data_IF_861634186745
#
_entry.id   IF_861634186745
#
_cell.length_a   1.000
_cell.length_b   1.000
_cell.length_c   1.000
_cell.angle_alpha   90.00
_cell.angle_beta   90.00
_cell.angle_gamma   90.00
#
_symmetry.space_group_name_H-M   'P 1'
#
loop_
_entity.id
_entity.type
_entity.pdbx_description
1 polymer ?
#
# COMPACT_ATOMS: atom_id res chain seq x y z
N UNK A 1 9.49 -1.76 -17.29
CA UNK A 1 10.01 -2.95 -17.85
C UNK A 1 8.76 -3.88 -16.97
N UNK A 2 8.15 -4.19 -16.19
CA UNK A 2 7.42 -5.07 -16.25
C UNK A 2 5.65 -4.59 -15.90
N UNK A 3 5.62 -3.63 -17.03
CA UNK A 3 3.96 -3.07 -16.55
C UNK A 3 4.13 -2.59 -18.00
N UNK A 4 4.73 -3.08 -18.69
CA UNK A 4 4.57 -3.43 -20.35
C UNK A 4 4.50 -1.54 -21.00
N UNK A 5 4.71 -1.45 -22.23
CA UNK A 5 4.77 -0.60 -22.73
C UNK A 5 3.49 0.69 -22.99
N UNK A 6 3.68 1.99 -22.34
CA UNK A 6 2.89 3.25 -21.90
C UNK A 6 1.88 3.31 -23.67
N UNK A 7 0.80 3.10 -23.41
CA UNK A 7 -0.59 3.12 -24.46
C UNK A 7 -0.90 4.42 -24.59
N UNK A 8 0.06 5.36 -25.09
CA UNK A 8 0.23 6.89 -25.68
C UNK A 8 1.30 7.53 -26.41
N UNK A 9 1.28 8.39 -26.50
CA UNK A 9 2.68 9.30 -27.00
C UNK A 9 3.48 9.97 -26.14
N UNK A 10 4.71 10.10 -25.20
CA UNK A 10 5.00 10.70 -25.05
C UNK A 10 6.70 11.24 -25.46
N UNK A 11 6.47 12.45 -25.30
CA UNK A 11 7.90 13.33 -25.91
C UNK A 11 8.32 14.47 -25.09
N UNK A 12 9.57 14.95 -25.33
CA UNK A 12 9.72 16.69 -25.17
C UNK A 12 9.43 17.23 -26.05
N UNK A 13 8.76 18.15 -25.82
CA UNK A 13 8.35 19.78 -26.62
C UNK A 13 9.04 20.68 -25.95
N UNK A 14 9.81 22.10 -25.94
CA UNK A 14 10.14 22.88 -26.09
C UNK A 14 10.41 22.66 -24.78
N UNK A 15 11.33 22.09 -24.21
CA UNK A 15 12.03 21.94 -22.59
C UNK A 15 10.66 21.28 -21.65
N UNK A 16 9.31 20.72 -22.07
CA UNK A 16 8.11 20.19 -21.17
C UNK A 16 7.80 19.14 -21.69
N UNK A 17 7.61 18.00 -20.96
CA UNK A 17 7.18 16.70 -21.10
C UNK A 17 6.00 16.80 -21.93
N UNK A 18 5.79 16.42 -22.62
CA UNK A 18 4.36 16.24 -23.45
C UNK A 18 3.93 14.67 -23.30
N UNK A 19 2.74 14.62 -22.66
CA UNK A 19 1.72 12.92 -22.56
C UNK A 19 0.72 13.05 -23.15
N UNK A 20 0.55 12.42 -23.99
CA UNK A 20 -0.85 12.42 -25.18
C UNK A 20 -1.42 13.93 -25.08
N UNK A 21 -0.41 14.53 -25.77
CA UNK A 21 -0.83 15.97 -26.29
C UNK A 21 -1.13 17.76 -24.62
N UNK A 22 -0.58 16.92 -23.90
CA UNK A 22 -0.97 17.45 -22.72
C UNK A 22 0.68 17.71 -22.36
N UNK A 23 1.02 19.14 -22.16
CA UNK A 23 1.88 19.88 -21.49
C UNK A 23 2.25 19.61 -19.68
N UNK A 24 3.21 18.89 -18.85
CA UNK A 24 3.53 18.92 -17.88
C UNK A 24 4.22 19.46 -17.39
N UNK A 25 4.40 20.82 -16.53
CA UNK A 25 5.62 21.34 -15.80
C UNK A 25 6.27 20.13 -14.93
N UNK A 26 7.61 20.52 -15.43
CA UNK A 26 8.60 19.40 -14.50
C UNK A 26 9.75 20.76 -13.96
N UNK A 27 9.50 19.92 -12.34
CA UNK A 27 10.88 21.14 -11.98
C UNK A 27 11.60 20.73 -11.09
N UNK A 28 12.59 20.96 -10.91
CA UNK A 28 14.08 20.63 -10.22
C UNK A 28 14.43 20.68 -8.81
N UNK A 29 13.60 21.11 -8.03
CA UNK A 29 14.01 21.47 -6.47
C UNK A 29 14.08 20.66 -5.40
N UNK A 30 15.37 20.77 -4.58
CA UNK A 30 15.63 19.55 -3.82
C UNK A 30 14.92 20.10 -2.20
N UNK A 31 14.23 21.16 -2.14
CA UNK A 31 13.36 21.94 -0.63
C UNK A 31 11.76 21.72 -1.16
N UNK A 32 11.18 21.45 -0.98
CA UNK A 32 9.32 21.05 -1.21
C UNK A 32 9.20 22.72 -1.29
N UNK A 33 9.56 23.68 -0.35
CA UNK A 33 8.88 24.77 -0.49
C UNK A 33 9.30 26.07 -1.81
N UNK A 34 10.08 25.41 -2.36
CA UNK A 34 10.82 26.07 -3.63
C UNK A 34 9.69 25.17 -4.83
N UNK A 35 9.10 24.60 -4.90
CA UNK A 35 8.15 24.06 -6.37
C UNK A 35 7.55 24.48 -6.22
N UNK A 36 7.00 25.22 -7.37
CA UNK A 36 5.81 26.77 -7.45
C UNK A 36 4.57 26.02 -7.88
N UNK A 37 3.75 25.36 -6.86
CA UNK A 37 2.78 24.16 -6.88
C UNK A 37 1.27 25.64 -7.23
N UNK A 38 1.45 26.96 -6.84
CA UNK A 38 0.79 27.90 -7.07
C UNK A 38 0.34 28.09 -8.28
N UNK A 39 1.71 28.03 -9.24
CA UNK A 39 1.67 28.63 -10.56
C UNK A 39 1.63 27.34 -11.22
N UNK A 40 1.58 26.40 -11.18
CA UNK A 40 1.10 25.31 -11.99
C UNK A 40 -0.64 24.65 -11.46
N UNK A 41 -1.09 25.69 -10.75
CA UNK A 41 -2.29 25.16 -9.90
C UNK A 41 -2.64 23.64 -9.68
N UNK A 42 -1.38 23.21 -8.88
CA UNK A 42 -1.57 22.05 -7.86
C UNK A 42 -1.90 21.79 -6.73
N UNK A 43 -3.08 21.54 -6.59
CA UNK A 43 -3.90 21.49 -5.40
C UNK A 43 -3.77 20.03 -4.55
N UNK A 44 -3.60 19.06 -4.95
CA UNK A 44 -3.00 17.76 -4.41
C UNK A 44 -2.19 17.52 -4.75
N UNK A 45 -1.09 16.95 -3.99
CA UNK A 45 0.35 16.43 -3.71
C UNK A 45 0.59 15.48 -3.66
N UNK A 46 1.44 14.37 -4.13
CA UNK A 46 1.78 12.90 -3.82
C UNK A 46 3.14 13.39 -3.68
N UNK A 47 3.28 12.97 -2.07
CA UNK A 47 4.92 13.49 -1.57
C UNK A 47 5.61 11.75 -1.63
N UNK A 48 6.29 11.30 -2.73
CA UNK A 48 6.59 10.24 -2.84
C UNK A 48 7.93 9.68 -2.85
N UNK A 49 8.88 10.98 -1.99
CA UNK A 49 10.20 11.26 -2.03
C UNK A 49 10.70 10.08 -1.00
N UNK A 50 10.40 9.25 0.16
CA UNK A 50 10.15 8.43 1.35
C UNK A 50 11.33 9.84 2.25
N UNK A 51 11.21 10.85 2.41
CA UNK A 51 12.01 11.59 2.76
C UNK A 51 11.27 12.95 3.63
N UNK A 52 10.21 13.12 3.64
CA UNK A 52 9.39 13.87 4.09
C UNK A 52 7.37 12.89 4.67
N UNK A 53 8.12 12.23 5.57
CA UNK A 53 7.07 11.07 5.82
C UNK A 53 6.27 11.67 7.20
N UNK A 54 6.11 13.16 7.66
CA UNK A 54 5.45 13.51 8.49
C UNK A 54 4.86 14.62 8.46
N UNK A 55 3.90 15.22 9.08
CA UNK A 55 3.20 16.13 8.93
C UNK A 55 3.70 17.05 8.89
N UNK A 56 4.95 17.47 9.73
CA UNK A 56 5.67 18.50 9.54
C UNK A 56 6.25 19.04 8.64
N UNK A 57 7.08 17.95 8.22
CA UNK A 57 7.63 18.26 7.07
C UNK A 57 7.11 17.60 5.10
N UNK A 58 6.04 17.46 5.63
CA UNK A 58 5.28 16.76 4.24
C UNK A 58 4.57 18.74 4.13
N UNK A 59 4.15 19.31 4.86
CA UNK A 59 3.76 20.76 5.04
C UNK A 59 4.42 21.70 4.20
N UNK A 60 5.58 21.50 3.81
CA UNK A 60 6.53 22.09 2.83
C UNK A 60 5.82 22.21 1.58
N UNK A 61 5.19 21.27 1.02
CA UNK A 61 4.25 21.43 0.20
C UNK A 61 3.18 22.17 0.38
N UNK A 62 2.63 22.54 1.39
CA UNK A 62 1.65 23.35 1.71
C UNK A 62 1.96 25.14 1.39
N UNK A 63 3.06 25.32 1.95
CA UNK A 63 3.72 26.09 2.17
C UNK A 63 4.17 26.74 0.71
N UNK A 64 4.25 26.08 0.03
CA UNK A 64 4.06 26.16 -1.23
C UNK A 64 3.34 26.20 -2.85
N UNK A 65 2.16 26.41 -2.13
CA UNK A 65 1.12 26.36 -2.67
C UNK A 65 -0.06 25.40 -2.64
N UNK A 66 0.27 24.12 -2.21
CA UNK A 66 -0.47 22.88 -2.40
C UNK A 66 -1.67 23.44 -1.48
N UNK A 67 -3.02 22.22 -1.93
CA UNK A 67 -3.97 22.32 -0.33
C UNK A 67 -4.27 21.36 0.16
N UNK A 68 -3.85 20.67 -0.32
CA UNK A 68 -3.09 18.76 0.44
C UNK A 68 -2.29 17.91 -0.09
N UNK A 69 -1.69 17.15 0.78
CA UNK A 69 -0.72 16.38 0.72
C UNK A 69 -1.17 15.10 1.17
N UNK A 70 -0.36 13.68 -0.02
CA UNK A 70 -0.96 12.48 -0.16
C UNK A 70 0.68 11.87 0.37
N UNK A 71 0.94 12.14 1.73
CA UNK A 71 2.17 10.79 1.69
C UNK A 71 2.25 9.57 1.19
N UNK A 72 2.88 8.75 0.17
CA UNK A 72 3.39 7.39 -0.24
C UNK A 72 3.96 6.85 0.15
N UNK A 73 3.90 7.04 1.77
CA UNK A 73 4.46 5.56 2.23
C UNK A 73 3.72 5.96 4.14
N UNK A 74 4.48 5.01 4.81
CA UNK A 74 3.87 5.17 6.04
C UNK A 74 4.15 6.43 6.96
N UNK A 75 3.69 7.24 7.50
CA UNK A 75 4.03 7.79 8.41
C UNK A 75 4.55 8.14 9.11
N UNK A 76 5.83 8.61 9.48
CA UNK A 76 6.70 9.03 10.75
C UNK A 76 6.41 9.72 12.14
N UNK A 77 5.12 9.99 11.83
CA UNK A 77 4.72 10.82 13.38
C UNK A 77 3.74 10.09 13.78
N UNK A 78 2.80 10.63 15.15
CA UNK A 78 1.38 10.09 15.69
C UNK A 78 0.28 11.01 14.69
N UNK A 79 0.88 12.20 14.09
CA UNK A 79 0.11 13.75 14.02
C UNK A 79 -0.87 13.05 12.29
N UNK A 80 -0.41 12.66 11.63
CA UNK A 80 -0.71 12.40 10.33
C UNK A 80 -1.56 11.30 10.24
N UNK A 81 -2.60 11.72 9.86
CA UNK A 81 -3.65 10.60 9.90
C UNK A 81 -3.48 9.51 8.12
N UNK A 82 -3.55 8.48 8.51
CA UNK A 82 -3.48 7.20 7.99
C UNK A 82 -4.63 6.46 7.43
N UNK A 83 -5.41 6.75 6.10
CA UNK A 83 -5.72 6.06 5.12
C UNK A 83 -5.70 4.65 4.47
N UNK A 84 -6.44 4.15 4.34
CA UNK A 84 -6.94 2.63 3.64
C UNK A 84 -7.86 2.76 2.95
N UNK A 85 -7.75 2.45 1.92
CA UNK A 85 -8.78 2.26 0.76
C UNK A 85 -9.85 1.35 1.25
N UNK A 86 -11.23 1.40 1.36
CA UNK A 86 -12.17 0.47 2.09
C UNK A 86 -12.14 -0.01 3.54
N UNK A 87 -11.52 0.50 3.90
CA UNK A 87 -11.23 0.00 5.60
C UNK A 87 -12.04 1.64 6.16
N UNK A 88 -11.40 2.49 6.31
CA UNK A 88 -11.65 3.69 6.71
C UNK A 88 -11.32 4.98 6.18
N UNK A 89 -11.70 5.67 5.20
CA UNK A 89 -12.12 6.19 4.19
C UNK A 89 -12.68 7.46 5.06
N UNK A 90 -14.00 6.74 5.54
CA UNK A 90 -15.33 7.88 6.16
C UNK A 90 -14.41 8.70 7.23
N UNK A 91 -13.64 8.33 7.80
CA UNK A 91 -12.52 9.47 8.84
C UNK A 91 -12.31 10.35 7.91
N UNK A 92 -12.49 10.72 6.93
CA UNK A 92 -11.48 11.55 6.28
C UNK A 92 -12.47 12.88 6.54
N UNK A 93 -11.82 14.35 6.72
CA UNK A 93 -12.26 15.19 7.03
C UNK A 93 -11.63 16.26 6.10
N UNK A 94 -12.13 17.60 5.44
CA UNK A 94 -11.60 18.36 4.86
C UNK A 94 -10.74 19.40 5.32
N UNK A 95 -10.91 19.41 6.72
CA UNK A 95 -9.57 20.16 7.56
C UNK A 95 -8.30 19.03 7.39
N UNK A 96 -8.60 17.85 7.22
CA UNK A 96 -6.97 17.22 7.18
C UNK A 96 -6.01 17.80 6.37
N UNK A 97 -5.06 18.69 6.02
CA UNK A 97 -4.09 18.81 5.28
C UNK A 97 -3.27 17.79 4.48
N UNK A 98 -2.29 16.85 5.69
CA UNK A 98 -1.74 16.41 5.04
C UNK A 98 -2.19 14.48 5.60
N UNK A 99 -1.96 14.20 4.26
CA UNK A 99 -2.77 12.71 5.17
C UNK A 99 -1.36 11.46 4.83
N UNK A 100 -1.58 10.13 4.97
CA UNK A 100 -0.22 8.88 4.26
C UNK A 100 -1.59 8.02 4.12
N UNK A 101 -1.13 7.33 2.53
CA UNK A 101 -1.56 6.03 2.21
C UNK A 101 -1.35 4.76 2.91
N UNK A 102 -0.42 5.46 4.22
CA UNK A 102 0.27 3.98 4.27
C UNK A 102 1.03 3.34 3.39
N UNK A 103 1.60 1.44 3.92
CA UNK A 103 2.67 1.13 2.80
C UNK A 103 1.78 0.26 1.70
N UNK A 104 2.26 -0.38 0.68
CA UNK A 104 1.52 -1.43 -0.07
C UNK A 104 0.99 -2.39 0.70
N UNK A 105 2.03 -3.17 1.67
CA UNK A 105 1.79 -3.94 2.31
C UNK A 105 0.41 -3.88 3.51
N UNK A 106 0.52 -2.69 3.36
CA UNK A 106 -0.50 -2.68 4.70
C UNK A 106 -2.12 -2.11 3.88
N UNK A 107 -2.24 -2.02 2.76
CA UNK A 107 -2.95 -1.55 1.97
C UNK A 107 -3.46 -3.34 1.12
N UNK A 108 -2.45 -4.30 1.70
CA UNK A 108 -2.58 -5.63 1.12
C UNK A 108 -3.76 -6.32 2.63
N UNK A 109 -2.84 -6.23 3.43
CA UNK A 109 -3.31 -6.92 4.74
C UNK A 109 -4.65 -6.50 5.61
N UNK A 110 -4.45 -4.62 5.86
CA UNK A 110 -5.91 -4.06 5.85
C UNK A 110 -7.12 -4.53 5.63
N UNK A 111 -7.31 -5.10 4.10
CA UNK A 111 -8.70 -5.21 3.89
C UNK A 111 -8.84 -6.52 3.98
N UNK A 112 -8.08 -7.52 4.50
CA UNK A 112 -7.98 -8.78 4.52
C UNK A 112 -8.25 -8.87 6.16
N UNK A 113 -7.57 -8.28 6.91
CA UNK A 113 -7.77 -8.39 8.21
C UNK A 113 -9.07 -7.78 8.64
N UNK A 114 -9.68 -6.73 8.09
CA UNK A 114 -10.91 -5.74 8.16
C UNK A 114 -11.73 -6.99 8.77
N UNK A 115 -12.04 -7.62 7.30
CA UNK A 115 -13.30 -8.81 6.58
C UNK A 115 -12.73 -9.56 8.39
N UNK A 116 -12.13 -10.77 8.73
CA UNK A 116 -11.72 -11.50 9.41
C UNK A 116 -12.17 -10.74 10.56
N UNK A 117 -11.84 -9.50 10.77
CA UNK A 117 -11.66 -9.32 12.28
C UNK A 117 -13.36 -8.53 12.78
N UNK A 118 -13.99 -7.98 11.58
CA UNK A 118 -15.39 -8.11 11.61
C UNK A 118 -16.55 -9.14 11.64
N UNK A 119 -15.94 -10.11 10.95
CA UNK A 119 -16.56 -11.51 11.17
C UNK A 119 -16.40 -12.56 12.18
N UNK A 120 -15.52 -12.66 12.01
CA UNK A 120 -14.79 -13.56 13.08
C UNK A 120 -14.21 -12.86 14.31
N UNK A 121 -14.02 -11.96 14.53
CA UNK A 121 -12.88 -11.51 15.41
C UNK A 121 -11.53 -11.84 15.48
N UNK A 122 -10.34 -11.02 15.65
CA UNK A 122 -8.67 -11.47 15.76
C UNK A 122 -8.66 -11.34 17.03
N UNK A 123 -8.18 -12.15 17.70
CA UNK A 123 -7.39 -12.34 18.61
C UNK A 123 -5.92 -12.14 18.89
N UNK A 124 -5.22 -12.53 17.88
CA UNK A 124 -4.01 -12.65 17.52
C UNK A 124 -3.29 -12.98 16.17
N UNK A 125 -2.21 -12.06 15.66
CA UNK A 125 -1.90 -13.19 14.23
C UNK A 125 -0.46 -12.43 13.82
N UNK A 126 0.39 -13.35 13.11
CA UNK A 126 1.53 -12.87 12.66
C UNK A 126 1.54 -12.81 10.91
N UNK A 127 1.84 -11.65 10.52
CA UNK A 127 2.45 -11.22 9.04
C UNK A 127 3.79 -11.98 8.78
N UNK A 128 3.45 -12.50 7.58
CA UNK A 128 4.71 -12.87 6.39
C UNK A 128 4.52 -12.13 5.22
N UNK A 129 5.38 -11.33 4.91
CA UNK A 129 4.89 -10.56 3.12
C UNK A 129 6.31 -11.16 2.41
N UNK A 130 6.58 -11.94 1.65
CA UNK A 130 7.61 -12.47 0.77
C UNK A 130 7.42 -11.30 -0.53
N UNK A 131 8.04 -10.27 -0.15
CA UNK A 131 7.99 -9.20 -1.26
C UNK A 131 8.94 -9.55 -2.30
N UNK A 132 8.81 -8.64 -3.40
CA UNK A 132 9.55 -8.21 -4.55
C UNK A 132 10.22 -7.44 -4.22
N UNK A 133 11.49 -6.74 -4.81
CA UNK A 133 12.68 -6.28 -5.03
C UNK A 133 11.88 -4.78 -4.49
N UNK A 134 12.34 -3.81 -4.42
CA UNK A 134 12.37 -2.13 -4.39
C UNK A 134 13.44 -1.48 -4.50
N UNK A 135 13.27 -0.04 -4.71
CA UNK A 135 14.72 0.93 -4.97
C UNK A 135 15.43 1.03 -3.78
N UNK A 136 15.10 0.42 -2.78
CA UNK A 136 16.17 0.73 -1.31
C UNK A 136 16.60 -0.54 -1.38
N UNK A 137 16.57 -1.42 -2.05
CA UNK A 137 17.48 -2.85 -2.00
C UNK A 137 19.03 -2.63 -2.84
N UNK A 138 19.97 -3.28 -2.45
CA UNK A 138 21.21 -3.29 -3.20
C UNK A 138 21.38 -4.11 -4.35
N UNK A 139 21.81 -3.90 -5.43
CA UNK A 139 22.10 -4.23 -6.78
C UNK A 139 22.67 -5.29 -6.73
N UNK A 140 24.33 -4.74 -5.82
CA UNK A 140 25.20 -5.79 -5.39
C UNK A 140 25.74 -5.70 -4.56
N UNK A 141 25.89 -6.05 -3.48
CA UNK A 141 26.66 -5.87 -2.09
C UNK A 141 27.41 -4.68 -1.92
N UNK A 142 26.54 -3.91 -0.64
CA UNK A 142 27.28 -2.86 0.03
C UNK A 142 27.30 -2.47 1.02
N UNK A 143 27.97 -1.65 1.58
CA UNK A 143 27.33 -1.26 3.34
C UNK A 143 26.43 -0.48 3.06
N UNK A 144 25.77 -1.05 4.93
CA UNK A 144 24.20 -0.48 4.95
C UNK A 144 24.26 -0.07 6.51
N UNK A 145 24.15 1.24 6.90
CA UNK A 145 24.62 1.51 8.00
C UNK A 145 23.47 0.96 8.72
N UNK A 146 22.15 0.89 8.36
CA UNK A 146 20.86 0.65 9.14
C UNK A 146 20.37 -1.04 9.68
N UNK A 147 20.29 -1.48 8.18
CA UNK A 147 20.15 -2.67 8.12
C UNK A 147 21.18 -3.40 7.43
N UNK A 148 22.19 -4.31 7.84
CA UNK A 148 22.93 -5.28 7.19
C UNK A 148 22.64 -6.59 6.19
N UNK A 149 21.79 -7.23 6.74
CA UNK A 149 21.15 -7.42 5.55
C UNK A 149 20.46 -6.91 4.18
N UNK A 150 20.00 -5.89 4.34
CA UNK A 150 19.32 -4.91 3.16
C UNK A 150 20.41 -4.50 2.14
N UNK A 151 21.78 -4.28 2.81
CA UNK A 151 23.21 -4.04 2.19
C UNK A 151 23.31 -5.66 0.81
N UNK A 152 23.10 -6.55 1.05
CA UNK A 152 23.23 -7.87 0.46
C UNK A 152 22.61 -7.47 -1.17
N UNK A 153 23.11 -7.85 -2.01
CA UNK A 153 22.31 -8.03 -3.53
C UNK A 153 21.23 -8.38 -3.50
N UNK A 154 19.94 -7.90 -4.30
CA UNK A 154 18.72 -8.37 -4.26
C UNK A 154 18.19 -9.12 -4.97
N UNK A 155 19.46 -9.36 -6.15
CA UNK A 155 19.03 -10.29 -7.35
C UNK A 155 19.40 -11.82 -6.61
N UNK A 156 19.97 -11.75 -5.55
CA UNK A 156 20.94 -12.89 -5.16
C UNK A 156 20.59 -14.21 -3.88
N UNK A 157 19.34 -13.47 -3.34
CA UNK A 157 19.45 -13.77 -1.87
C UNK A 157 17.96 -13.59 -1.23
N UNK A 158 17.28 -14.33 -0.08
CA UNK A 158 16.09 -14.18 0.31
C UNK A 158 16.66 -13.05 1.60
N UNK A 159 15.88 -12.50 2.12
CA UNK A 159 16.89 -11.11 2.86
C UNK A 159 15.48 -10.77 3.93
N UNK A 160 15.45 -11.53 5.15
CA UNK A 160 14.74 -11.45 5.94
C UNK A 160 14.79 -9.53 6.55
N UNK A 161 13.70 -9.07 6.44
CA UNK A 161 13.75 -7.49 6.76
C UNK A 161 12.57 -7.14 7.88
N UNK A 162 12.52 -6.26 8.89
CA UNK A 162 11.58 -5.73 9.31
C UNK A 162 10.45 -4.78 8.55
N UNK A 163 9.22 -4.79 9.20
CA UNK A 163 8.06 -4.72 8.64
C UNK A 163 7.46 -3.98 9.66
N UNK A 164 6.59 -2.37 9.55
CA UNK A 164 6.17 -1.86 10.49
C UNK A 164 4.59 -1.92 9.63
N UNK A 165 4.60 -2.73 9.04
CA UNK A 165 3.27 -2.92 8.04
C UNK A 165 1.68 -3.66 8.63
N UNK A 166 1.94 -4.72 9.45
CA UNK A 166 1.04 -5.49 10.41
C UNK A 166 0.73 -4.58 11.88
N UNK A 167 1.90 -3.44 12.07
CA UNK A 167 1.70 -2.91 13.23
C UNK A 167 0.61 -1.34 12.66
N UNK A 168 1.22 -1.03 11.60
CA UNK A 168 0.38 -0.08 11.07
C UNK A 168 -1.09 -0.37 10.76
N UNK A 169 -1.78 -1.73 10.95
CA UNK A 169 -3.01 -1.68 10.64
C UNK A 169 -3.86 -1.38 11.69
N UNK A 170 -3.54 -1.23 13.03
CA UNK A 170 -4.19 -0.78 14.20
C UNK A 170 -4.09 0.81 13.99
N UNK A 171 -3.88 1.73 13.23
CA UNK A 171 -4.35 3.20 13.17
C UNK A 171 -5.45 3.27 12.09
N UNK A 172 -5.80 2.34 11.05
CA UNK A 172 -6.89 1.59 10.36
C UNK A 172 -7.98 0.98 11.27
N UNK A 173 -7.86 0.12 11.41
CA UNK A 173 -8.51 -1.10 11.99
C UNK A 173 -8.41 -0.77 13.76
N UNK A 174 -8.43 0.20 14.58
CA UNK A 174 -8.02 0.25 16.12
C UNK A 174 -8.05 -1.11 17.00
N UNK A 175 -9.45 -2.21 16.62
CA UNK A 175 -9.96 -2.92 17.29
C UNK A 175 -8.71 -4.67 16.85
N UNK A 176 -7.97 -4.33 15.93
CA UNK A 176 -6.59 -5.06 16.26
C UNK A 176 -5.25 -4.55 16.53
N UNK A 177 -5.62 -3.20 17.53
CA UNK A 177 -4.28 -2.38 18.49
C UNK A 177 -3.61 -3.73 19.01
N UNK A 178 -2.32 -4.15 19.33
CA UNK A 178 -1.59 -4.79 19.67
C UNK A 178 -1.89 -6.20 19.44
N UNK A 179 -2.19 -6.86 18.38
CA UNK A 179 -2.75 -8.28 18.06
C UNK A 179 -2.31 -8.80 16.93
N UNK A 180 -2.08 -7.57 15.92
CA UNK A 180 -0.96 -8.12 14.79
C UNK A 180 0.42 -8.19 14.91
N UNK A 181 1.20 -8.48 13.86
CA UNK A 181 2.81 -8.08 13.83
C UNK A 181 3.52 -9.06 13.02
N UNK A 182 4.49 -8.75 12.24
CA UNK A 182 4.94 -9.10 11.35
C UNK A 182 6.34 -8.62 10.84
N UNK A 183 7.46 -9.54 9.58
CA UNK A 183 7.76 -9.26 9.18
C UNK A 183 7.85 -9.88 7.51
N UNK A 184 8.98 -9.28 7.09
CA UNK A 184 9.12 -9.58 5.21
C UNK A 184 10.56 -10.31 5.23
N UNK A 185 10.05 -10.87 3.80
CA UNK A 185 11.36 -11.75 3.35
C UNK A 185 11.18 -10.75 2.00
N UNK A 186 12.40 -10.65 1.60
CA UNK A 186 12.45 -9.80 0.21
C UNK A 186 13.40 -10.77 -0.04
N UNK A 187 12.53 -11.23 -1.77
CA UNK A 187 13.34 -12.20 -2.73
C UNK A 187 13.44 -11.47 -4.11
N UNK A 188 14.01 -12.11 -4.81
CA UNK A 188 14.70 -11.73 -6.44
C UNK A 188 13.36 -12.04 -7.53
N UNK A 189 12.47 -11.60 -6.98
CA UNK A 189 10.87 -11.39 -8.13
C UNK A 189 11.12 -9.34 -7.97
N UNK A 190 10.24 -9.44 -9.08
CA UNK A 190 10.78 -8.24 -9.86
C UNK A 190 9.15 -6.81 -9.48
N UNK A 191 8.40 -7.48 -9.29
CA UNK A 191 7.06 -6.83 -8.76
C UNK A 191 6.50 -8.09 -8.25
N UNK A 192 4.79 -7.77 -7.89
CA UNK A 192 3.82 -8.57 -7.43
C UNK A 192 4.39 -9.59 -5.98
N UNK A 193 3.81 -9.46 -4.92
CA UNK A 193 4.14 -9.61 -3.20
C UNK A 193 3.03 -10.37 -2.90
N UNK A 194 3.48 -11.34 -1.53
CA UNK A 194 2.25 -11.84 -1.40
C UNK A 194 2.31 -11.35 0.39
N UNK A 195 1.08 -11.50 0.78
CA UNK A 195 0.90 -11.96 2.36
C UNK A 195 0.43 -13.05 2.56
N UNK A 196 1.12 -13.56 3.62
CA UNK A 196 0.66 -15.01 4.75
C UNK A 196 0.34 -14.13 6.22
N UNK A 197 -0.58 -14.07 6.37
CA UNK A 197 -1.43 -13.92 7.26
C UNK A 197 -1.61 -15.16 8.50
N UNK A 198 -0.73 -15.53 9.26
CA UNK A 198 -1.58 -16.36 9.92
C UNK A 198 -2.39 -16.27 11.66
N UNK A 199 -3.78 -16.34 11.57
CA UNK A 199 -4.36 -15.62 12.80
C UNK A 199 -5.14 -16.89 13.21
N UNK A 200 -5.02 -16.08 14.50
CA UNK A 200 -6.52 -17.02 15.62
C UNK A 200 -7.50 -15.87 15.49
N UNK A 201 -8.77 -16.39 15.40
CA UNK A 201 -9.75 -16.11 15.60
C UNK A 201 -10.71 -16.12 16.79
N UNK A 202 -11.44 -15.27 17.31
CA UNK A 202 -12.09 -15.52 18.76
C UNK A 202 -13.58 -16.40 18.25
N UNK A 203 -13.94 -16.10 17.57
CA UNK A 203 -15.49 -17.56 16.93
C UNK A 203 -14.61 -18.22 15.90
N UNK A 204 -15.11 -19.74 16.21
CA UNK A 204 -15.14 -21.02 15.59
C UNK A 204 -15.83 -20.46 14.27
N UNK A 205 -14.67 -21.04 13.29
CA UNK A 205 -15.33 -21.11 11.72
C UNK A 205 -14.47 -22.14 11.55
N UNK A 206 -14.76 -21.79 9.56
CA UNK A 206 -13.84 -23.01 9.05
C UNK A 206 -13.32 -22.26 7.70
N UNK A 207 -12.73 -22.87 6.94
CA UNK A 207 -11.96 -22.26 5.70
C UNK A 207 -13.14 -22.08 4.55
N UNK A 208 -14.28 -22.66 4.55
CA UNK A 208 -15.30 -22.74 3.72
C UNK A 208 -16.20 -21.33 4.42
N UNK A 209 -16.20 -21.03 5.40
CA UNK A 209 -16.93 -19.81 6.23
C UNK A 209 -15.70 -18.45 6.00
N UNK A 210 -14.78 -18.80 5.72
CA UNK A 210 -13.90 -17.43 5.85
C UNK A 210 -13.84 -17.28 4.01
N UNK A 211 -13.62 -18.24 3.51
CA UNK A 211 -13.44 -17.82 1.93
C UNK A 211 -14.94 -17.34 1.13
N UNK A 212 -16.20 -17.74 1.98
CA UNK A 212 -17.26 -17.35 1.47
C UNK A 212 -17.42 -15.42 2.05
N UNK A 213 -16.87 -15.44 3.13
CA UNK A 213 -17.02 -13.85 3.55
C UNK A 213 -16.41 -13.13 2.80
N UNK A 214 -14.47 -13.48 2.80
CA UNK A 214 -14.18 -12.58 1.95
C UNK A 214 -14.61 -12.59 0.21
N UNK A 215 -15.03 -13.69 -0.51
CA UNK A 215 -15.84 -13.31 -1.92
C UNK A 215 -16.84 -12.79 -1.80
N UNK A 216 -17.84 -12.90 -0.44
CA UNK A 216 -18.78 -11.64 -0.74
C UNK A 216 -18.51 -10.07 -0.56
N UNK A 217 -17.40 -10.09 0.59
CA UNK A 217 -16.72 -9.05 0.29
C UNK A 217 -15.99 -8.15 -0.79
N UNK A 218 -15.48 -9.46 -1.58
CA UNK A 218 -14.80 -8.87 -2.58
C UNK A 218 -15.67 -7.90 -4.12
N UNK A 219 -17.24 -8.83 -3.79
CA UNK A 219 -17.93 -8.77 -4.91
C UNK A 219 -18.81 -7.55 -4.23
N UNK A 220 -18.64 -6.91 -3.49
CA UNK A 220 -19.38 -6.39 -2.56
C UNK A 220 -18.91 -5.27 -2.00
N UNK A 221 -19.01 -4.90 -0.81
CA UNK A 221 -18.32 -3.77 -0.26
C UNK A 221 -16.92 -2.97 -0.26
N UNK A 222 -15.97 -4.22 -0.65
CA UNK A 222 -14.75 -4.10 -0.71
C UNK A 222 -14.65 -3.95 -2.76
N UNK A 223 -15.31 -3.95 -3.74
CA UNK A 223 -14.84 -4.26 -4.69
C UNK A 223 -14.21 -3.03 -5.34
N UNK A 224 -12.77 -3.84 -5.82
CA UNK A 224 -11.74 -2.91 -6.45
C UNK A 224 -10.72 -2.76 -6.14
N UNK A 225 -10.98 -3.48 -4.62
CA UNK A 225 -9.78 -3.21 -3.54
C UNK A 225 -9.56 -4.69 -2.90
N UNK A 226 -10.89 -5.22 -2.79
CA UNK A 226 -10.29 -7.04 -2.51
C UNK A 226 -10.51 -7.51 -3.72
N UNK A 227 -9.74 -8.41 -3.85
CA UNK A 227 -10.03 -9.43 -5.07
C UNK A 227 -10.49 -10.94 -4.14
N UNK A 228 -10.55 -11.79 -5.02
CA UNK A 228 -10.52 -13.30 -4.74
C UNK A 228 -10.10 -14.41 -5.55
N UNK A 229 -10.03 -15.12 -5.36
CA UNK A 229 -9.27 -16.27 -7.03
C UNK A 229 -9.27 -17.54 -5.92
N UNK A 230 -10.03 -18.58 -7.06
CA UNK A 230 -10.25 -20.09 -6.36
C UNK A 230 -9.23 -21.08 -7.25
N UNK A 231 -8.07 -20.25 -8.63
CA UNK A 231 -7.80 -20.63 -9.23
C UNK A 231 -6.28 -21.08 -8.73
N UNK A 232 -5.36 -21.82 -9.42
CA UNK A 232 -4.11 -22.41 -8.93
C UNK A 232 -2.78 -21.37 -9.71
N UNK A 233 -2.91 -20.19 -8.88
CA UNK A 233 -2.12 -18.55 -9.84
C UNK A 233 -0.91 -18.87 -8.75
N UNK A 234 -0.02 -17.68 -9.46
CA UNK A 234 1.22 -17.27 -9.19
C UNK A 234 1.38 -15.75 -9.26
N UNK A 235 2.45 -15.35 -8.75
CA UNK A 235 2.74 -14.30 -8.86
C UNK A 235 2.56 -13.20 -9.79
N UNK A 236 3.31 -13.78 -10.83
CA UNK A 236 2.99 -13.13 -12.42
C UNK A 236 1.48 -12.99 -12.80
N UNK A 237 0.29 -13.66 -12.54
CA UNK A 237 -0.94 -13.46 -12.92
C UNK A 237 -1.36 -12.10 -12.38
N UNK A 238 -0.58 -11.60 -11.58
CA UNK A 238 -1.59 -10.26 -10.59
C UNK A 238 -0.76 -9.03 -10.97
N UNK A 239 0.29 -9.08 -12.47
CA UNK A 239 0.92 -7.86 -12.71
C UNK A 239 0.15 -6.70 -13.21
N UNK A 240 -0.29 -5.80 -12.80
CA UNK A 240 -0.83 -4.61 -13.31
C UNK A 240 -2.53 -4.86 -12.68
N UNK A 241 -2.22 -5.61 -11.50
CA UNK A 241 -3.71 -5.71 -11.16
C UNK A 241 -4.22 -4.28 -9.85
N UNK A 242 -5.12 -3.59 -10.14
CA UNK A 242 -5.33 -2.57 -9.83
C UNK A 242 -6.00 -2.62 -8.21
N UNK A 243 -6.42 -3.61 -7.92
CA UNK A 243 -6.64 -4.40 -6.38
C UNK A 243 -5.26 -4.84 -5.33
N UNK A 244 -5.46 -3.95 -4.35
CA UNK A 244 -4.64 -4.41 -3.40
C UNK A 244 -4.23 -5.71 -2.76
N UNK A 245 -5.42 -6.39 -2.41
CA UNK A 245 -5.06 -7.49 -1.85
C UNK A 245 -5.98 -8.57 -2.46
N UNK A 246 -5.53 -9.13 -3.01
CA UNK A 246 -6.34 -10.44 -4.04
C UNK A 246 -6.33 -11.58 -2.85
N UNK A 247 -7.53 -12.09 -2.39
CA UNK A 247 -6.95 -13.93 -1.15
C UNK A 247 -7.36 -14.41 -2.36
N UNK A 248 -6.51 -15.61 -2.08
CA UNK A 248 -6.29 -16.66 -2.61
C UNK A 248 -6.64 -18.22 -1.99
N UNK A 249 -7.66 -17.90 -2.68
CA UNK A 249 -8.72 -20.00 -1.29
C UNK A 249 -8.34 -20.92 -1.35
N UNK A 250 -7.38 -20.97 -2.60
CA UNK A 250 -6.59 -22.12 -2.47
C UNK A 250 -5.24 -22.63 -1.49
N UNK A 251 -4.68 -21.73 -1.64
CA UNK A 251 -3.47 -21.18 -0.96
C UNK A 251 -3.52 -21.41 0.96
N UNK A 252 -4.90 -21.46 1.47
CA UNK A 252 -5.04 -21.22 2.46
C UNK A 252 -4.96 -22.33 3.56
N UNK A 253 -4.70 -22.42 4.84
CA UNK A 253 -4.77 -23.41 5.55
C UNK A 253 -5.38 -23.48 6.95
N UNK A 254 -6.26 -24.12 7.42
CA UNK A 254 -7.08 -24.26 8.74
C UNK A 254 -6.63 -25.35 9.33
N UNK A 255 -5.90 -25.16 10.70
CA UNK A 255 -5.33 -26.29 11.65
C UNK A 255 -6.38 -27.03 12.56
N UNK A 256 -7.64 -25.47 12.96
CA UNK A 256 -8.70 -26.05 13.59
C UNK A 256 -9.40 -24.82 13.72
N UNK A 257 -10.82 -25.00 14.01
CA UNK A 257 -11.51 -24.09 14.27
C UNK A 257 -11.82 -22.54 14.09
N UNK A 258 -10.25 -22.35 15.00
CA UNK A 258 -9.80 -21.09 15.42
C UNK A 258 -8.77 -20.72 14.89
N UNK A 259 -7.57 -21.19 14.05
CA UNK A 259 -6.53 -21.19 13.66
C UNK A 259 -5.99 -21.12 12.01
N UNK A 260 -5.53 -20.61 11.81
CA UNK A 260 -6.11 -20.01 9.92
C UNK A 260 -4.66 -19.84 9.44
N UNK A 261 -4.07 -19.79 8.33
CA UNK A 261 -3.11 -19.11 7.54
C UNK A 261 -3.80 -18.94 6.08
N UNK A 262 -3.78 -17.63 6.30
CA UNK A 262 -4.64 -17.10 4.72
C UNK A 262 -3.58 -15.76 3.66
N UNK A 263 -3.38 -16.24 2.95
CA UNK A 263 -2.71 -16.14 1.68
C UNK A 263 -3.89 -14.56 0.91
N UNK A 264 -2.75 -13.73 0.54
CA UNK A 264 -3.55 -12.48 -0.14
C UNK A 264 -2.07 -11.81 -1.20
N UNK A 265 -2.66 -11.79 -2.71
CA UNK A 265 -1.58 -11.49 -3.43
C UNK A 265 -1.64 -9.89 -3.75
N UNK A 266 -0.66 -9.23 -4.01
CA UNK A 266 -0.66 -7.55 -4.02
C UNK A 266 0.47 -7.20 -5.42
N UNK A 267 -0.03 -6.59 -6.52
CA UNK A 267 1.02 -5.69 -7.21
C UNK A 267 1.65 -4.46 -6.14
N UNK A 268 2.72 -4.45 -5.57
CA UNK A 268 3.03 -3.54 -4.49
C UNK A 268 3.53 -2.18 -5.37
N UNK A 269 3.42 -1.98 -6.58
CA UNK A 269 3.57 -1.07 -7.33
C UNK A 269 2.40 -0.53 -8.13
N UNK A 270 1.69 -1.71 -9.21
CA UNK A 270 0.37 -0.74 -9.46
C UNK A 270 -1.02 -0.67 -8.89
N UNK A 271 -0.71 -1.68 -7.90
CA UNK A 271 -2.04 -1.52 -6.73
C UNK A 271 -1.77 -0.17 -6.02
N UNK A 272 -1.04 -0.42 -5.16
CA UNK A 272 -0.43 0.83 -4.34
C UNK A 272 -0.67 2.17 -5.17
N UNK A 273 -0.27 2.31 -6.37
CA UNK A 273 -0.55 3.70 -7.04
C UNK A 273 -1.67 4.11 -7.65
N UNK A 274 -2.55 2.88 -7.45
CA UNK A 274 -3.98 3.19 -7.98
C UNK A 274 -4.95 3.84 -6.45
N UNK A 275 -4.33 3.10 -5.40
CA UNK A 275 -4.60 3.86 -4.16
C UNK A 275 -4.38 5.05 -4.16
N UNK A 276 -3.79 5.66 -4.17
CA UNK A 276 -3.16 7.16 -4.15
C UNK A 276 -3.89 7.89 -4.83
N UNK A 277 -4.79 7.19 -5.87
CA UNK A 277 -5.27 8.06 -7.09
C UNK A 277 -6.70 8.27 -6.32
N UNK A 278 -6.79 6.87 -6.02
CA UNK A 278 -8.39 6.78 -5.20
C UNK A 278 -8.60 7.37 -4.06
N UNK A 279 -7.44 7.52 -3.20
CA UNK A 279 -7.42 8.52 -1.91
C UNK A 279 -7.60 9.64 -2.49
N UNK A 280 -7.01 10.12 -3.10
CA UNK A 280 -6.81 11.85 -4.02
C UNK A 280 -8.39 11.76 -4.23
N UNK A 281 -8.96 11.04 -5.12
CA UNK A 281 -10.26 11.14 -5.73
C UNK A 281 -11.69 11.40 -4.52
N UNK A 282 -11.15 10.51 -3.45
CA UNK A 282 -12.38 10.68 -1.96
C UNK A 282 -11.73 11.93 -1.76
N UNK A 283 -10.88 12.44 -1.59
CA UNK A 283 -10.49 13.70 -0.58
C UNK A 283 -11.18 15.02 -1.81
N UNK A 284 -10.97 14.70 -3.06
CA UNK A 284 -11.93 15.65 -3.72
C UNK A 284 -13.58 15.77 -3.70
N UNK A 285 -13.77 14.82 -3.38
CA UNK A 285 -15.44 14.34 -3.34
C UNK A 285 -15.33 14.92 -2.05
N UNK A 286 -14.81 14.44 -0.73
CA UNK A 286 -15.32 15.12 0.38
C UNK A 286 -15.01 16.75 0.34
N UNK A 287 -13.80 17.29 0.09
CA UNK A 287 -13.87 18.95 0.01
C UNK A 287 -14.44 19.50 -0.79
N UNK A 288 -15.50 18.91 -1.73
CA UNK A 288 -15.97 19.98 -2.74
C UNK A 288 -17.44 19.60 -2.47
N UNK A 289 -17.96 19.08 -1.26
CA UNK A 289 -18.68 19.07 -0.31
C UNK A 289 -19.17 19.68 0.73
#
# INVERSE_FOLDING_TARGET
>A
TIHGRFDGCVKEENGKLVVNGKAINVYGCMNPEEIPWSECGAEYVVESTGVFCTTEKASAHIKAGAKKVVISAPAKDKETPTFVCGVNLDKYTKDMKVVSNASCTTNCLAPLAKVINDKFGIVEGLMTTVHSTTNTQKTVDAPSKKDWRGGRAAAGNIIPSSTGAAKACALVIPEVKGKLTGMAFRVPTLDVSVVDLTVRTEKATSMEEINAALKEASETYMKGILGYTDEAVVSSDFYSDPRTSIYDATAGIGLNSNFFKLVSWYDNEWGYSNKVLNLIQHMVEVDNK
#
